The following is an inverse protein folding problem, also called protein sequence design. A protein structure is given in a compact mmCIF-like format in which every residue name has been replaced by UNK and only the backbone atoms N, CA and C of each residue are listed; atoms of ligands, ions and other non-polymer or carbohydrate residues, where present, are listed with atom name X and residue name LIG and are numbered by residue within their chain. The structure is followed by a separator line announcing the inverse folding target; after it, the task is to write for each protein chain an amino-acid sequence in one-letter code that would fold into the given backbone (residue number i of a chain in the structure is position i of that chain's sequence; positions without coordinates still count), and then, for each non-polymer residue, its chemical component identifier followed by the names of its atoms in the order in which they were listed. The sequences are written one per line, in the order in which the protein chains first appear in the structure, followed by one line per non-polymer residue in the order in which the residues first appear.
data_IF_397170193998
#
_entry.id   IF_397170193998
#
_cell.length_a   1.000
_cell.length_b   1.000
_cell.length_c   1.000
_cell.angle_alpha   90.00
_cell.angle_beta   90.00
_cell.angle_gamma   90.00
#
_symmetry.space_group_name_H-M   'P 1'
#
loop_
_entity.id
_entity.type
_entity.pdbx_description
1 polymer ?
#
# COMPACT_ATOMS: atom_id res chain seq x y z
N UNK A 1 6.48 -8.49 -5.05
CA UNK A 1 5.81 -8.62 -5.62
C UNK A 1 5.05 -7.64 -6.51
N UNK A 2 5.04 -7.40 -7.53
CA UNK A 2 4.25 -6.40 -8.21
C UNK A 2 2.82 -6.66 -7.99
N UNK A 3 2.52 -5.11 -7.33
CA UNK A 3 0.72 -4.80 -7.40
C UNK A 3 -0.27 -4.89 -8.96
N UNK A 4 -0.90 -4.82 -9.34
CA UNK A 4 -1.89 -4.74 -10.91
C UNK A 4 -2.82 -3.83 -10.47
N UNK A 5 -2.35 -2.79 -10.25
CA UNK A 5 -3.39 -1.37 -9.65
C UNK A 5 -3.91 -1.01 -11.37
N UNK A 6 -4.75 -2.52 -11.98
CA UNK A 6 -5.33 -2.00 -13.20
C UNK A 6 -6.83 -1.06 -12.83
N UNK A 7 -7.19 -0.47 -13.96
CA UNK A 7 -8.68 -0.22 -13.81
C UNK A 7 -9.88 -0.29 -13.10
N UNK A 8 -9.73 -2.19 -13.17
CA UNK A 8 -10.83 -2.52 -12.78
C UNK A 8 -11.03 -2.21 -11.51
N UNK A 9 -9.70 -2.57 -10.57
CA UNK A 9 -10.01 -1.86 -9.44
C UNK A 9 -9.91 -0.57 -8.83
N UNK A 10 -9.80 0.67 -9.48
CA UNK A 10 -9.94 1.68 -9.40
C UNK A 10 -11.74 2.06 -9.09
N UNK A 11 -12.20 0.97 -10.18
CA UNK A 11 -13.52 1.46 -9.62
C UNK A 11 -14.46 0.63 -8.14
N UNK A 12 -13.70 -0.26 -7.78
CA UNK A 12 -14.25 -0.37 -6.39
C UNK A 12 -14.06 0.94 -5.19
N UNK A 13 -13.42 1.92 -5.85
CA UNK A 13 -13.06 2.46 -4.90
C UNK A 13 -14.30 4.13 -5.23
N UNK A 14 -15.65 3.41 -6.47
CA UNK A 14 -16.49 4.50 -6.32
C UNK A 14 -17.55 4.30 -4.97
N UNK A 15 -18.15 5.78 -4.98
CA UNK A 15 -18.69 6.37 -4.06
C UNK A 15 -20.17 6.52 -4.67
N UNK A 16 -21.40 6.58 -4.10
CA UNK A 16 -22.49 7.37 -4.72
C UNK A 16 -22.57 8.89 -3.86
N UNK A 17 -22.30 9.05 -2.90
CA UNK A 17 -22.22 9.93 -2.00
C UNK A 17 -21.14 10.17 -1.44
N UNK A 18 -19.88 10.22 -1.88
CA UNK A 18 -19.06 10.74 -1.69
C UNK A 18 -17.44 10.65 -3.00
N UNK A 19 -16.59 11.39 -2.65
CA UNK A 19 -15.72 11.74 -3.56
C UNK A 19 -14.87 10.31 -4.53
N UNK A 20 -14.65 9.34 -3.28
CA UNK A 20 -13.86 8.76 -3.14
C UNK A 20 -14.21 7.33 -1.96
N UNK A 21 -14.60 6.39 -2.48
CA UNK A 21 -14.81 5.36 -1.04
C UNK A 21 -13.31 5.24 -0.17
N UNK A 22 -13.06 5.02 0.88
CA UNK A 22 -12.02 4.91 1.34
C UNK A 22 -11.78 3.19 1.75
N UNK A 23 -12.48 2.25 1.54
CA UNK A 23 -12.79 0.96 1.51
C UNK A 23 -13.30 0.91 0.35
N UNK A 24 -12.35 -0.31 -0.76
CA UNK A 24 -12.46 -0.90 -1.84
C UNK A 24 -13.57 -2.52 -1.86
N UNK A 25 -13.94 -3.31 -1.90
CA UNK A 25 -14.47 -4.17 -2.02
C UNK A 25 -13.05 -5.14 -1.75
N UNK A 26 -13.52 -6.29 -2.51
CA UNK A 26 -11.71 -7.56 -2.31
C UNK A 26 -10.83 -7.18 -2.92
N UNK A 27 -9.76 -7.59 -3.01
CA UNK A 27 -8.63 -7.59 -3.20
C UNK A 27 -7.97 -6.03 -1.90
N UNK A 28 -8.14 -5.97 -0.88
CA UNK A 28 -7.61 -4.59 -0.15
C UNK A 28 -5.90 -4.36 0.10
N UNK A 29 -5.23 -4.83 -0.17
CA UNK A 29 -3.94 -5.14 -0.47
C UNK A 29 -4.08 -3.94 -2.23
N UNK A 30 -4.53 -4.17 -3.31
CA UNK A 30 -4.53 -3.65 -4.23
C UNK A 30 -5.48 -2.06 -4.39
N UNK A 31 -6.62 -2.39 -3.93
CA UNK A 31 -7.58 -1.19 -3.70
C UNK A 31 -6.74 -0.21 -2.78
N UNK A 32 -6.36 -0.38 -1.77
CA UNK A 32 -5.42 0.81 -0.78
C UNK A 32 -4.61 1.62 -1.64
N UNK A 33 -4.02 0.57 -2.60
CA UNK A 33 -2.69 0.91 -3.24
C UNK A 33 -2.82 2.04 -4.09
N UNK A 34 -4.33 1.71 -4.81
CA UNK A 34 -5.22 2.50 -5.99
C UNK A 34 -5.66 3.48 -5.50
N UNK A 35 -6.00 3.78 -4.16
CA UNK A 35 -6.70 4.96 -3.23
C UNK A 35 -5.64 5.76 -3.11
N UNK A 36 -4.34 5.06 -2.49
CA UNK A 36 -3.23 6.01 -2.74
C UNK A 36 -2.77 6.76 -3.88
N UNK A 37 -2.70 6.31 -4.65
CA UNK A 37 -1.88 6.58 -6.36
C UNK A 37 -3.03 7.66 -6.69
N UNK A 38 -3.85 7.89 -6.82
CA UNK A 38 -4.77 9.34 -6.69
C UNK A 38 -4.18 10.77 -6.11
N UNK A 39 -3.77 10.33 -5.05
CA UNK A 39 -3.01 11.84 -4.30
C UNK A 39 -1.48 11.81 -4.63
N UNK A 40 -0.63 10.76 -5.75
CA UNK A 40 0.43 10.79 -6.01
C UNK A 40 0.52 10.81 -7.59
N UNK A 41 -0.13 11.30 -8.13
CA UNK A 41 0.09 11.30 -9.59
C UNK A 41 0.92 12.23 -10.15
N UNK A 42 1.42 13.30 -8.90
CA UNK A 42 2.50 14.89 -9.55
C UNK A 42 3.63 14.32 -8.82
N UNK A 43 4.11 13.14 -8.94
CA UNK A 43 5.78 12.92 -8.41
C UNK A 43 5.84 11.04 -8.64
N UNK A 44 6.81 10.80 -8.64
CA UNK A 44 7.42 9.99 -9.03
C UNK A 44 7.26 9.32 -7.54
N UNK A 45 6.64 7.61 -6.98
CA UNK A 45 5.64 7.02 -6.34
C UNK A 45 6.11 5.65 -6.16
N UNK A 46 6.51 4.92 -4.61
CA UNK A 46 6.35 3.82 -4.91
C UNK A 46 5.43 3.46 -3.77
N UNK A 47 4.56 2.21 -3.74
CA UNK A 47 3.54 1.72 -2.44
C UNK A 47 4.15 0.46 -2.13
N UNK A 48 4.70 0.25 -0.71
CA UNK A 48 4.99 -1.07 -0.15
C UNK A 48 3.46 -1.43 0.75
N UNK A 49 3.22 -2.40 0.50
CA UNK A 49 1.95 -3.42 1.73
C UNK A 49 2.76 -4.06 2.30
N UNK A 50 2.57 -3.94 3.72
CA UNK A 50 3.38 -4.84 4.23
C UNK A 50 3.02 -5.01 5.84
N UNK A 51 1.37 -4.79 5.38
CA UNK A 51 0.56 -5.58 6.12
C UNK A 51 0.92 -7.27 6.88
N UNK A 52 1.12 -8.06 6.13
CA UNK A 52 1.77 -9.43 6.17
C UNK A 52 3.43 -9.25 6.81
N UNK A 53 3.78 -8.24 6.63
CA UNK A 53 5.21 -8.55 7.64
C UNK A 53 5.88 -7.66 8.83
N UNK A 54 4.67 -7.11 8.97
CA UNK A 54 5.12 -5.54 9.70
C UNK A 54 4.79 -5.63 11.22
N UNK A 55 4.30 -7.31 11.73
CA UNK A 55 3.88 -7.44 12.84
C UNK A 55 4.63 -9.53 13.05
N UNK A 56 4.88 -9.62 14.43
CA UNK A 56 4.90 -11.02 14.84
C UNK A 56 3.46 -11.07 15.62
N UNK A 57 3.06 -12.85 15.08
CA UNK A 57 2.23 -13.21 15.88
C UNK A 57 2.34 -14.15 17.08
N UNK A 58 1.09 -14.71 17.68
CA UNK A 58 1.86 -15.86 18.80
C UNK A 58 2.43 -15.07 20.26
N UNK A 59 3.36 -16.19 20.64
CA UNK A 59 4.07 -16.07 21.76
C UNK A 59 5.06 -14.61 21.41
N UNK A 60 5.48 -14.52 20.02
CA UNK A 60 6.58 -13.25 20.19
C UNK A 60 5.83 -12.29 19.49
N UNK A 61 4.89 -12.09 19.85
CA UNK A 61 4.00 -10.90 19.24
C UNK A 61 4.20 -9.58 19.52
N UNK A 62 4.28 -8.59 18.36
CA UNK A 62 5.10 -7.38 18.38
C UNK A 62 5.50 -7.06 17.18
N UNK A 63 6.18 -5.70 16.88
CA UNK A 63 6.15 -4.82 15.71
C UNK A 63 7.92 -5.53 14.89
N UNK A 64 7.49 -5.65 13.90
CA UNK A 64 9.10 -6.18 12.62
C UNK A 64 9.81 -5.56 12.66
N UNK A 65 9.21 -4.54 12.65
CA UNK A 65 10.41 -2.89 12.11
C UNK A 65 9.92 -3.11 10.11
N UNK A 66 9.66 -4.02 10.05
CA UNK A 66 9.82 -4.08 8.42
C UNK A 66 8.72 -3.22 7.69
N UNK A 67 9.48 -2.27 6.93
CA UNK A 67 10.33 -2.40 5.37
C UNK A 67 11.32 -1.06 6.31
N UNK A 68 11.79 -0.91 7.44
CA UNK A 68 12.97 0.34 7.71
C UNK A 68 14.26 -0.55 7.41
N UNK A 69 15.02 -1.58 7.34
CA UNK A 69 16.27 -1.64 6.65
C UNK A 69 15.81 -2.22 5.27
N UNK A 70 15.15 -2.19 4.47
CA UNK A 70 14.64 -2.04 2.91
C UNK A 70 14.76 -0.53 2.62
N UNK A 71 14.16 0.45 3.22
CA UNK A 71 14.32 1.99 2.98
C UNK A 71 15.59 2.37 3.05
N UNK A 72 16.05 1.88 4.17
CA UNK A 72 17.35 2.20 4.86
C UNK A 72 18.18 1.66 3.94
N UNK A 73 18.33 0.80 3.54
CA UNK A 73 19.29 0.69 2.00
C UNK A 73 19.24 1.23 0.82
N UNK A 74 17.88 0.90 0.83
CA UNK A 74 17.74 2.09 -0.50
C UNK A 74 18.47 3.60 -0.56
N UNK A 75 18.26 3.82 0.61
CA UNK A 75 18.39 5.68 0.48
C UNK A 75 20.40 5.59 0.61
N UNK A 76 21.08 4.64 0.96
CA UNK A 76 22.33 4.32 1.28
C UNK A 76 22.63 4.53 -0.30
N UNK A 77 21.88 3.51 -0.82
CA UNK A 77 22.10 2.81 -2.19
C UNK A 77 22.52 3.88 -3.05
N UNK A 78 21.20 4.94 -2.87
CA UNK A 78 20.92 6.26 -3.49
C UNK A 78 21.95 7.85 -3.34
N UNK A 79 22.43 7.48 -2.42
CA UNK A 79 23.20 8.66 -1.37
C UNK A 79 24.52 9.07 -2.07
#
# INVERSE_FOLDING_TARGET
WQLPLWDVYQKDLDSNFADIANIGGRAGTITAACFLSRFAEDFPWAHLDVAGTASYKGAAKGGSGRPVPLLSQYLIDKA
#
